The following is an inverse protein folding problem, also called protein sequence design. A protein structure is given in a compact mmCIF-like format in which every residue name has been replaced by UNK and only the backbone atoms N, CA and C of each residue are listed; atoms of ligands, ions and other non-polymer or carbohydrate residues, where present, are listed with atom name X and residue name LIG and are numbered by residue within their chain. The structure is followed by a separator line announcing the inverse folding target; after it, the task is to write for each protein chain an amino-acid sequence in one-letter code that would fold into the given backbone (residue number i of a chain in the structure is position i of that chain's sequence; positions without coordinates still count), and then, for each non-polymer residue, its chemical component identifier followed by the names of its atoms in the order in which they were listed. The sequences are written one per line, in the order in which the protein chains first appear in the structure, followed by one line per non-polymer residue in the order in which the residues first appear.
data_IF_930004434771
#
_entry.id   IF_930004434771
#
_cell.length_a   1.000
_cell.length_b   1.000
_cell.length_c   1.000
_cell.angle_alpha   90.00
_cell.angle_beta   90.00
_cell.angle_gamma   90.00
#
_symmetry.space_group_name_H-M   'P 1'
#
loop_
_entity.id
_entity.type
_entity.pdbx_description
1 polymer ?
#
# COMPACT_ATOMS: atom_id res chain seq x y z
N UNK A 1 27.86 -0.18 21.34
CA UNK A 1 26.42 -0.84 20.36
C UNK A 1 25.58 0.21 20.65
N UNK A 2 24.86 0.96 19.65
CA UNK A 2 24.48 2.24 19.67
C UNK A 2 22.80 1.88 20.20
N UNK A 3 22.10 1.85 21.06
CA UNK A 3 21.00 1.69 21.80
C UNK A 3 20.00 2.64 21.27
N UNK A 4 18.86 2.88 20.32
CA UNK A 4 17.97 3.62 19.84
C UNK A 4 16.94 4.18 21.15
N UNK A 5 17.28 5.09 21.81
CA UNK A 5 15.99 5.57 22.78
C UNK A 5 15.02 5.35 22.44
N UNK A 6 14.59 5.76 21.03
CA UNK A 6 13.63 5.89 20.65
C UNK A 6 12.63 4.06 20.05
N UNK A 7 12.97 3.49 20.53
CA UNK A 7 12.58 1.98 19.84
C UNK A 7 11.38 1.16 20.66
N UNK A 8 11.78 1.46 21.72
CA UNK A 8 11.01 0.73 22.73
C UNK A 8 9.37 0.73 23.44
N UNK A 9 9.16 1.41 22.66
CA UNK A 9 7.06 1.94 23.35
C UNK A 9 6.69 2.09 21.69
N UNK A 10 5.04 1.90 21.14
CA UNK A 10 4.69 2.62 20.22
C UNK A 10 4.42 3.89 20.15
N UNK A 11 4.23 4.51 21.45
CA UNK A 11 4.01 5.46 21.70
C UNK A 11 4.40 6.83 21.51
N UNK A 12 6.16 6.38 21.34
CA UNK A 12 7.34 7.14 21.45
C UNK A 12 7.85 7.41 19.84
N UNK A 13 7.80 8.96 19.82
CA UNK A 13 7.78 9.21 18.31
C UNK A 13 9.62 9.24 18.33
N UNK A 14 10.01 9.08 17.21
CA UNK A 14 11.75 8.93 16.79
C UNK A 14 11.44 11.13 16.55
N UNK A 15 13.15 11.33 16.60
CA UNK A 15 13.16 12.98 16.46
C UNK A 15 13.33 13.04 14.56
N UNK A 16 13.00 11.88 14.31
CA UNK A 16 12.60 11.81 12.11
C UNK A 16 11.26 11.90 12.18
N UNK A 17 10.43 11.78 12.90
CA UNK A 17 9.02 11.70 12.96
C UNK A 17 8.48 10.33 12.54
N UNK A 18 9.15 9.48 13.27
CA UNK A 18 9.07 7.67 12.97
C UNK A 18 8.80 7.23 14.51
N UNK A 19 7.77 5.59 14.41
CA UNK A 19 7.55 4.95 15.14
C UNK A 19 8.32 3.65 14.56
N UNK A 20 9.45 3.24 15.36
CA UNK A 20 10.13 2.31 15.04
C UNK A 20 9.06 0.87 15.46
N UNK A 21 8.52 0.92 16.74
CA UNK A 21 7.72 -0.55 16.83
C UNK A 21 6.81 -0.89 15.90
N UNK A 22 5.88 -0.10 15.09
CA UNK A 22 5.76 -0.12 13.90
C UNK A 22 6.53 -0.48 12.76
N UNK A 23 7.78 -0.05 12.64
CA UNK A 23 7.88 -0.65 11.49
C UNK A 23 9.16 -1.73 11.59
N UNK A 24 9.16 -2.25 12.95
CA UNK A 24 9.81 -3.38 13.41
C UNK A 24 8.18 -4.26 13.45
N UNK A 25 7.13 -4.00 13.17
CA UNK A 25 5.87 -5.09 12.95
C UNK A 25 6.12 -5.30 11.85
N UNK A 26 6.31 -4.29 10.75
CA UNK A 26 6.07 -4.55 9.52
C UNK A 26 7.05 -5.49 8.91
N UNK A 27 8.36 -5.67 9.45
CA UNK A 27 9.21 -6.41 9.02
C UNK A 27 9.08 -8.31 10.00
N UNK A 28 8.09 -7.97 10.98
CA UNK A 28 7.41 -9.53 10.96
C UNK A 28 6.76 -9.91 9.98
N UNK A 29 5.66 -9.10 9.10
CA UNK A 29 5.16 -9.31 7.63
C UNK A 29 5.81 -10.21 7.04
N UNK A 30 7.75 -9.32 6.77
CA UNK A 30 8.31 -10.41 5.65
C UNK A 30 8.85 -11.09 6.21
N UNK A 31 8.94 -11.56 7.52
CA UNK A 31 9.56 -12.89 7.59
C UNK A 31 8.23 -14.38 7.48
N UNK A 32 6.76 -13.90 7.53
CA UNK A 32 5.98 -14.42 6.97
C UNK A 32 6.02 -15.54 6.04
N UNK A 33 6.07 -16.71 5.26
CA UNK A 33 5.95 -17.16 3.92
C UNK A 33 4.73 -16.13 2.91
N UNK A 34 5.62 -16.09 1.56
CA UNK A 34 4.82 -15.58 0.47
C UNK A 34 2.90 -16.07 0.31
N UNK A 35 2.61 -15.33 0.31
CA UNK A 35 1.14 -15.07 -0.27
C UNK A 35 0.79 -14.09 -1.49
N UNK A 36 0.12 -14.58 -2.38
CA UNK A 36 -0.58 -13.80 -3.61
C UNK A 36 -1.71 -13.23 -3.47
N UNK A 37 -2.43 -12.45 -4.04
CA UNK A 37 -3.76 -12.16 -4.35
C UNK A 37 -3.81 -11.13 -5.72
N UNK A 38 -4.78 -11.93 -6.07
CA UNK A 38 -5.23 -11.15 -7.42
C UNK A 38 -6.92 -11.26 -7.48
N UNK A 39 -7.27 -10.13 -8.52
CA UNK A 39 -8.35 -10.14 -9.08
C UNK A 39 -8.73 -10.03 -10.79
N UNK A 40 -9.36 -10.59 -10.73
CA UNK A 40 -9.91 -10.19 -12.19
C UNK A 40 -11.68 -9.58 -12.11
N UNK A 41 -12.31 -9.40 -13.11
CA UNK A 41 -13.69 -8.59 -13.29
C UNK A 41 -14.67 -9.32 -12.50
N UNK A 42 -14.26 -10.92 -12.35
CA UNK A 42 -15.88 -11.45 -11.73
C UNK A 42 -14.88 -12.36 -10.60
N UNK A 43 -14.11 -12.78 -10.10
CA UNK A 43 -13.32 -13.60 -9.15
C UNK A 43 -11.83 -12.86 -8.72
N UNK A 44 -11.72 -13.14 -7.09
CA UNK A 44 -10.65 -12.75 -6.36
C UNK A 44 -10.04 -13.93 -5.66
N UNK A 45 -8.91 -14.34 -6.48
CA UNK A 45 -8.06 -15.67 -5.72
C UNK A 45 -6.67 -15.16 -4.75
N UNK A 46 -6.85 -16.22 -3.54
CA UNK A 46 -5.44 -16.02 -3.21
C UNK A 46 -4.63 -17.12 -3.03
N UNK A 47 -3.42 -17.34 -3.67
CA UNK A 47 -2.39 -18.61 -3.25
C UNK A 47 -1.60 -18.13 -2.54
N UNK A 48 -1.37 -19.44 -1.33
CA UNK A 48 -0.02 -18.96 -0.14
C UNK A 48 0.59 -20.34 -0.22
N UNK A 49 1.95 -19.74 0.25
CA UNK A 49 2.75 -20.98 0.37
C UNK A 49 2.98 -21.37 1.91
N UNK A 50 2.17 -23.21 2.16
CA UNK A 50 2.36 -23.42 3.30
C UNK A 50 3.81 -23.54 3.69
N UNK A 51 4.21 -23.45 5.20
CA UNK A 51 5.33 -24.36 5.37
C UNK A 51 5.11 -25.53 6.50
N UNK A 52 6.21 -26.66 6.18
CA UNK A 52 5.80 -27.42 7.65
C UNK A 52 7.37 -27.06 8.33
N UNK A 53 7.30 -27.35 9.48
CA UNK A 53 8.23 -27.26 10.33
C UNK A 53 9.17 -27.91 10.34
N UNK A 54 8.97 -29.43 9.86
CA UNK A 54 9.50 -30.60 9.56
C UNK A 54 8.69 -31.55 8.77
N UNK A 55 9.87 -32.25 8.65
CA UNK A 55 8.63 -33.84 7.37
C UNK A 55 7.75 -34.23 8.13
N UNK A 56 7.09 -34.66 9.47
CA UNK A 56 6.66 -34.81 10.45
C UNK A 56 5.56 -34.16 10.97
N UNK A 57 5.76 -32.65 10.00
CA UNK A 57 4.71 -31.77 10.82
C UNK A 57 3.34 -32.05 9.80
N UNK A 58 2.66 -31.17 9.97
CA UNK A 58 1.60 -30.75 8.78
C UNK A 58 1.59 -29.22 8.46
N UNK A 59 1.38 -28.71 7.36
CA UNK A 59 1.64 -27.70 6.54
C UNK A 59 0.48 -26.76 7.73
N UNK A 60 1.16 -25.65 7.65
CA UNK A 60 0.12 -24.54 8.61
C UNK A 60 -0.94 -23.97 7.91
N UNK A 61 -1.88 -23.97 7.82
CA UNK A 61 -2.72 -23.28 7.46
C UNK A 61 -2.92 -21.56 7.11
N UNK A 62 -2.87 -21.43 6.23
CA UNK A 62 -2.28 -19.63 5.70
C UNK A 62 -3.94 -18.81 5.37
N UNK A 63 -4.68 -19.89 4.72
CA UNK A 63 -5.63 -19.00 3.92
C UNK A 63 -6.77 -19.81 5.26
N UNK A 64 -7.31 -18.65 5.94
CA UNK A 64 -9.08 -18.50 6.64
C UNK A 64 -10.04 -17.79 6.33
N UNK A 65 -10.85 -18.93 6.02
CA UNK A 65 -12.28 -18.60 5.64
C UNK A 65 -13.42 -17.58 6.79
N UNK A 66 -13.52 -16.63 6.59
CA UNK A 66 -13.95 -15.15 7.05
C UNK A 66 -15.57 -15.48 7.33
N UNK A 67 -16.32 -15.74 6.08
CA UNK A 67 -17.67 -15.98 5.59
C UNK A 67 -17.45 -16.22 4.20
N UNK A 68 -19.27 -16.49 3.56
CA UNK A 68 -19.21 -17.09 2.28
C UNK A 68 -18.35 -16.56 1.87
N UNK A 69 -18.51 -15.22 1.51
CA UNK A 69 -17.96 -14.02 0.46
C UNK A 69 -16.77 -13.64 0.43
N UNK A 70 -16.19 -13.98 1.76
CA UNK A 70 -14.84 -13.22 2.08
C UNK A 70 -13.76 -14.47 2.58
N UNK A 71 -12.45 -14.55 2.45
CA UNK A 71 -11.50 -14.88 2.81
C UNK A 71 -10.43 -14.44 2.88
N UNK A 72 -9.32 -14.79 4.13
CA UNK A 72 -8.12 -13.82 4.31
C UNK A 72 -6.81 -15.13 4.00
N UNK A 73 -5.49 -14.66 3.50
CA UNK A 73 -4.27 -14.90 3.78
C UNK A 73 -3.89 -14.35 4.47
N UNK A 74 -2.76 -14.52 5.76
CA UNK A 74 -2.17 -14.15 6.57
C UNK A 74 -0.46 -14.33 6.30
N UNK A 75 0.29 -13.25 6.67
CA UNK A 75 1.91 -13.13 6.90
C UNK A 75 2.26 -12.47 8.14
N UNK A 76 3.19 -13.22 8.60
CA UNK A 76 3.54 -12.92 9.80
C UNK A 76 2.74 -13.53 11.15
N UNK A 77 2.50 -12.97 12.52
CA UNK A 77 2.43 -13.87 13.51
C UNK A 77 0.79 -14.20 12.97
N UNK A 78 1.35 -15.53 13.49
CA UNK A 78 -0.15 -16.52 13.52
C UNK A 78 -1.20 -16.18 14.57
N UNK A 79 -0.44 -15.75 15.55
CA UNK A 79 -1.56 -15.62 16.74
C UNK A 79 -2.38 -13.96 16.42
N UNK A 80 -1.54 -13.16 15.99
CA UNK A 80 -2.38 -11.65 15.55
C UNK A 80 -3.23 -12.12 14.67
N UNK A 81 -2.90 -12.98 13.59
CA UNK A 81 -4.06 -13.68 12.27
C UNK A 81 -5.49 -14.32 13.08
N UNK A 82 -5.21 -14.90 14.28
CA UNK A 82 -6.44 -15.56 14.45
C UNK A 82 -7.11 -14.87 15.39
N UNK A 83 -6.85 -13.54 16.01
CA UNK A 83 -7.53 -12.46 16.70
C UNK A 83 -8.35 -11.50 15.49
N UNK A 84 -7.61 -10.99 14.51
CA UNK A 84 -8.37 -10.59 13.80
C UNK A 84 -9.42 -11.59 12.73
N UNK A 85 -9.27 -12.68 12.81
CA UNK A 85 -10.38 -13.43 11.85
C UNK A 85 -11.29 -13.41 12.60
N UNK A 86 -10.89 -13.86 13.81
CA UNK A 86 -12.06 -13.79 15.23
C UNK A 86 -13.15 -12.55 15.10
N UNK A 87 -12.24 -11.53 15.29
CA UNK A 87 -12.96 -10.29 14.99
C UNK A 87 -13.40 -10.26 13.81
N UNK A 88 -13.18 -10.18 12.64
CA UNK A 88 -13.87 -10.10 11.01
C UNK A 88 -15.37 -10.84 11.58
N UNK A 89 -15.10 -12.11 11.65
CA UNK A 89 -16.05 -13.35 11.69
C UNK A 89 -17.11 -12.33 12.30
N UNK A 90 -17.13 -11.86 13.32
CA UNK A 90 -17.91 -11.45 14.62
C UNK A 90 -18.86 -10.28 13.90
N UNK A 91 -17.60 -9.45 13.01
CA UNK A 91 -18.18 -8.26 12.59
C UNK A 91 -19.06 -8.74 11.10
N UNK A 92 -18.98 -9.69 10.39
CA UNK A 92 -19.66 -10.10 9.64
C UNK A 92 -21.14 -10.51 10.35
N UNK A 93 -20.83 -11.89 11.21
CA UNK A 93 -22.09 -12.08 11.46
C UNK A 93 -23.09 -11.51 12.34
N UNK A 94 -22.39 -10.16 12.51
CA UNK A 94 -23.30 -9.16 13.17
C UNK A 94 -24.07 -8.48 12.19
N UNK A 95 -23.54 -8.08 11.26
CA UNK A 95 -24.35 -7.24 9.87
C UNK A 95 -25.05 -8.22 8.95
N UNK A 96 -24.70 -9.87 9.22
CA UNK A 96 -25.99 -10.74 8.84
C UNK A 96 -26.78 -10.88 9.71
N UNK A 97 -27.10 -10.94 11.06
CA UNK A 97 -27.84 -10.67 12.03
C UNK A 97 -28.93 -9.32 11.99
N UNK A 98 -27.87 -8.36 11.83
CA UNK A 98 -28.62 -6.83 11.63
C UNK A 98 -29.64 -6.35 10.28
N UNK A 99 -28.95 -7.19 9.23
CA UNK A 99 -29.10 -6.45 8.16
C UNK A 99 -29.46 -7.74 6.87
N UNK A 100 -29.78 -8.50 7.71
CA UNK A 100 -29.70 -9.86 6.51
C UNK A 100 -29.43 -9.72 5.35
N UNK A 101 -27.90 -9.24 5.23
CA UNK A 101 -27.17 -8.87 4.11
C UNK A 101 -25.84 -9.51 4.26
N UNK A 102 -25.25 -9.83 3.23
CA UNK A 102 -23.36 -9.88 3.78
C UNK A 102 -22.91 -8.56 3.64
N UNK A 103 -21.46 -8.83 4.48
CA UNK A 103 -21.36 -7.58 4.98
C UNK A 103 -20.04 -7.19 3.62
N UNK A 104 -20.42 -5.89 3.51
CA UNK A 104 -19.43 -4.75 2.39
C UNK A 104 -18.00 -5.67 2.58
N UNK A 105 -17.09 -5.56 1.47
CA UNK A 105 -15.91 -6.04 2.05
C UNK A 105 -14.96 -4.68 2.46
N UNK A 106 -15.13 -3.67 1.76
CA UNK A 106 -14.53 -2.15 2.11
C UNK A 106 -14.92 -1.74 3.23
N UNK A 107 -16.59 -1.96 3.85
CA UNK A 107 -16.58 -1.41 5.38
C UNK A 107 -16.08 -2.94 6.17
N UNK A 108 -16.27 -4.08 5.76
CA UNK A 108 -14.76 -4.98 7.38
C UNK A 108 -13.94 -4.22 7.13
N UNK A 109 -12.79 -4.10 6.13
CA UNK A 109 -11.26 -3.36 6.13
C UNK A 109 -11.05 -1.98 6.70
N UNK A 110 -12.45 -0.93 6.38
CA UNK A 110 -12.20 0.19 7.81
C UNK A 110 -12.71 -0.20 8.82
N UNK A 111 -13.62 -1.42 9.60
CA UNK A 111 -13.39 -1.36 11.27
C UNK A 111 -12.17 -2.21 11.12
N UNK A 112 -11.54 -3.36 10.81
CA UNK A 112 -9.94 -3.74 10.95
C UNK A 112 -9.15 -2.56 10.94
N UNK A 113 -8.88 -1.79 10.07
CA UNK A 113 -8.05 -0.87 9.80
C UNK A 113 -8.09 0.08 11.34
N UNK A 114 -9.64 0.09 11.85
CA UNK A 114 -9.90 1.01 13.00
C UNK A 114 -9.23 0.24 14.19
N UNK A 115 -9.31 -1.04 14.27
CA UNK A 115 -8.75 -2.17 15.47
C UNK A 115 -7.64 -1.87 15.49
N UNK A 116 -6.95 -2.22 14.38
CA UNK A 116 -5.30 -2.13 14.34
C UNK A 116 -4.50 -0.82 15.04
N UNK A 117 -5.43 0.43 14.05
CA UNK A 117 -4.96 1.62 14.98
C UNK A 117 -4.96 1.66 15.98
N UNK A 118 -5.98 1.21 17.10
CA UNK A 118 -6.00 1.28 18.29
C UNK A 118 -4.32 0.73 18.82
N UNK A 119 -4.10 -0.11 18.82
CA UNK A 119 -2.93 -1.08 18.92
C UNK A 119 -1.31 -0.48 17.93
N UNK A 120 -1.72 0.75 17.72
CA UNK A 120 -0.19 1.50 17.51
C UNK A 120 -0.50 2.74 18.01
N UNK A 121 -1.36 3.47 18.71
CA UNK A 121 -1.68 4.52 19.55
C UNK A 121 -1.33 4.75 21.00
N UNK A 122 -1.94 3.09 21.46
CA UNK A 122 -1.58 2.82 22.81
C UNK A 122 -0.64 2.23 23.69
N UNK A 123 -0.64 2.83 24.94
CA UNK A 123 0.84 2.22 25.67
C UNK A 123 0.51 0.88 26.18
N UNK A 124 -0.40 0.61 26.41
CA UNK A 124 -0.27 -0.71 26.72
C UNK A 124 -0.77 -1.59 25.92
N UNK A 125 -0.55 -1.79 23.91
CA UNK A 125 -0.76 -2.27 23.40
C UNK A 125 0.94 -1.79 22.71
N UNK A 126 0.74 -3.07 21.78
CA UNK A 126 1.85 -3.41 20.63
C UNK A 126 1.13 -3.44 19.10
N UNK A 127 1.56 -3.02 18.25
CA UNK A 127 1.14 -3.22 16.73
C UNK A 127 0.68 -4.96 16.46
N UNK A 128 -0.07 -4.97 15.76
CA UNK A 128 -0.03 -6.21 15.38
C UNK A 128 0.80 -6.55 14.04
N UNK A 129 1.57 -7.52 14.53
CA UNK A 129 2.66 -8.33 13.73
C UNK A 129 2.21 -8.90 12.72
N UNK A 130 0.95 -8.91 12.03
CA UNK A 130 0.29 -9.48 10.86
C UNK A 130 -0.25 -8.88 9.51
N UNK A 131 0.23 -9.17 8.33
CA UNK A 131 -0.10 -8.33 7.55
C UNK A 131 -1.31 -9.17 6.83
N UNK A 132 -2.40 -8.93 6.49
CA UNK A 132 -3.61 -9.76 5.76
C UNK A 132 -3.53 -9.17 4.14
N UNK A 133 -3.96 -10.47 3.64
CA UNK A 133 -4.51 -10.44 1.98
C UNK A 133 -6.07 -10.40 2.20
N UNK A 134 -6.75 -9.72 1.44
CA UNK A 134 -8.26 -10.42 2.13
C UNK A 134 -9.11 -10.52 0.76
N UNK A 135 -9.30 -11.48 -0.01
CA UNK A 135 -10.29 -11.62 -0.83
C UNK A 135 -11.97 -11.96 -0.63
N UNK A 136 -12.49 -10.90 -1.35
CA UNK A 136 -14.12 -10.98 -1.16
C UNK A 136 -15.08 -10.61 -2.31
N UNK A 137 -16.29 -11.03 -2.33
CA UNK A 137 -16.61 -10.83 -3.27
C UNK A 137 -18.03 -10.17 -3.06
N UNK A 138 -18.49 -8.69 -3.23
CA UNK A 138 -19.65 -8.25 -2.79
C UNK A 138 -20.45 -7.74 -4.33
N UNK A 139 -21.54 -6.87 -4.11
CA UNK A 139 -22.27 -6.27 -5.18
C UNK A 139 -21.31 -5.30 -5.90
N UNK A 140 -20.53 -4.91 -5.45
CA UNK A 140 -19.14 -4.36 -6.14
C UNK A 140 -18.50 -4.88 -6.90
N UNK A 141 -18.58 -6.04 -7.06
CA UNK A 141 -17.39 -6.93 -7.47
C UNK A 141 -16.26 -7.71 -6.91
N UNK A 142 -15.56 -8.17 -7.08
CA UNK A 142 -13.92 -8.94 -6.66
C UNK A 142 -13.72 -7.73 -5.72
N UNK A 143 -12.82 -8.23 -4.86
CA UNK A 143 -11.91 -7.03 -4.22
C UNK A 143 -10.64 -7.93 -3.36
N UNK A 144 -9.84 -7.00 -3.53
CA UNK A 144 -8.51 -7.73 -2.91
C UNK A 144 -8.26 -6.61 -1.96
N UNK A 145 -7.62 -6.76 -0.78
CA UNK A 145 -7.47 -5.43 0.13
C UNK A 145 -6.10 -5.96 0.57
N UNK A 146 -5.01 -5.19 1.07
CA UNK A 146 -4.08 -5.75 1.51
C UNK A 146 -4.38 -4.85 3.06
N UNK A 147 -3.55 -5.59 4.60
CA UNK A 147 -3.87 -4.77 5.75
C UNK A 147 -2.55 -4.58 6.47
N UNK A 148 -1.90 -3.75 6.83
CA UNK A 148 -0.25 -3.58 6.82
C UNK A 148 -0.48 -3.45 8.45
N UNK A 149 0.52 -3.63 9.71
CA UNK A 149 0.90 -3.98 10.78
C UNK A 149 0.70 -1.97 11.22
N UNK A 150 0.79 -1.49 10.65
CA UNK A 150 1.00 0.03 10.45
C UNK A 150 -0.35 0.75 10.22
N UNK A 151 -1.84 -0.12 10.51
CA UNK A 151 -2.80 0.24 10.41
C UNK A 151 -3.88 0.51 8.87
N UNK A 152 -2.60 1.09 8.17
CA UNK A 152 -3.28 1.45 6.25
C UNK A 152 -3.79 0.20 6.21
N UNK A 153 -4.51 0.16 5.13
CA UNK A 153 -4.99 -0.55 4.32
C UNK A 153 -5.07 0.16 2.81
N UNK A 154 -5.38 -0.96 1.41
CA UNK A 154 -5.04 -0.62 -0.02
C UNK A 154 -6.28 -1.47 0.09
N UNK A 155 -7.25 -0.64 -0.99
CA UNK A 155 -7.21 -1.72 -2.49
C UNK A 155 -6.40 -2.05 -3.40
N UNK A 156 -6.26 -3.41 -3.68
CA UNK A 156 -5.15 -3.52 -4.93
C UNK A 156 -5.84 -4.29 -6.06
N UNK A 157 -5.51 -4.09 -7.70
CA UNK A 157 -5.93 -5.02 -8.43
C UNK A 157 -5.00 -7.18 -8.25
N UNK A 158 -3.50 -6.74 -8.20
CA UNK A 158 -2.89 -7.46 -7.32
C UNK A 158 -2.13 -7.16 -6.01
N UNK A 159 -1.74 -7.99 -5.45
CA UNK A 159 -0.82 -7.81 -4.41
C UNK A 159 -0.22 -9.31 -3.94
N UNK A 160 0.90 -9.07 -3.59
CA UNK A 160 2.14 -9.97 -2.60
C UNK A 160 2.80 -9.74 -1.45
N UNK A 161 2.41 -10.06 -0.42
CA UNK A 161 3.22 -9.78 1.10
C UNK A 161 4.13 -11.24 1.65
N UNK A 162 4.91 -10.88 2.33
CA UNK A 162 5.55 -12.04 2.92
C UNK A 162 7.50 -11.88 2.66
N UNK A 163 7.84 -13.30 2.90
CA UNK A 163 9.20 -13.48 2.46
C UNK A 163 9.73 -13.51 0.66
N UNK A 164 10.61 -12.77 0.13
CA UNK A 164 11.08 -12.54 -0.70
C UNK A 164 9.86 -12.17 -2.21
N UNK A 165 8.57 -11.48 -1.70
CA UNK A 165 7.35 -11.25 -2.20
C UNK A 165 8.00 -10.14 -3.35
N UNK A 166 9.00 -9.50 -3.04
CA UNK A 166 8.86 -8.31 -4.07
C UNK A 166 9.23 -8.88 -5.58
N UNK A 167 9.45 -10.58 -6.04
CA UNK A 167 9.93 -11.08 -6.84
C UNK A 167 8.39 -11.06 -7.52
N UNK A 168 7.44 -11.91 -6.96
CA UNK A 168 6.25 -12.02 -7.25
C UNK A 168 5.41 -10.49 -7.69
N UNK A 169 5.41 -9.24 -6.45
CA UNK A 169 5.31 -8.27 -7.34
C UNK A 169 5.51 -7.41 -8.26
N UNK A 170 6.74 -8.09 -9.10
CA UNK A 170 7.28 -7.66 -9.97
C UNK A 170 6.60 -8.47 -11.01
N UNK A 171 6.17 -10.18 -10.84
CA UNK A 171 5.88 -10.66 -11.86
C UNK A 171 4.23 -10.05 -12.26
N UNK A 172 3.45 -9.20 -10.92
CA UNK A 172 2.37 -8.79 -10.95
C UNK A 172 1.66 -7.73 -12.12
N UNK A 173 2.85 -6.99 -11.67
CA UNK A 173 2.88 -5.85 -12.38
C UNK A 173 3.10 -5.67 -13.75
N UNK A 174 3.95 -6.94 -14.27
CA UNK A 174 4.49 -7.04 -15.32
C UNK A 174 2.83 -7.44 -16.54
N UNK A 175 2.52 -8.61 -15.92
CA UNK A 175 0.99 -8.79 -16.18
C UNK A 175 0.12 -8.12 -16.04
N UNK A 176 -0.34 -6.94 -15.11
CA UNK A 176 -1.58 -6.21 -14.50
C UNK A 176 -2.42 -6.16 -15.81
N UNK A 177 -2.00 -6.06 -17.26
CA UNK A 177 -3.47 -5.58 -17.72
C UNK A 177 -4.39 -6.69 -18.24
N UNK A 178 -3.56 -7.77 -18.33
CA UNK A 178 -4.09 -9.85 -18.84
C UNK A 178 -5.18 -9.61 -17.31
N UNK A 179 -5.04 -9.55 -16.43
CA UNK A 179 -5.85 -10.15 -15.28
C UNK A 179 -7.24 -9.51 -15.71
N UNK A 180 -7.68 -8.90 -16.19
CA UNK A 180 -9.16 -7.82 -16.10
C UNK A 180 -9.82 -9.12 -17.37
N UNK A 181 -9.27 -9.75 -18.11
CA UNK A 181 -9.85 -10.69 -19.26
C UNK A 181 -9.66 -11.95 -19.16
N UNK A 182 -8.55 -12.23 -18.31
CA UNK A 182 -8.29 -13.76 -17.64
C UNK A 182 -9.49 -14.54 -17.27
N UNK A 183 -9.65 -15.75 -17.69
CA UNK A 183 -10.43 -16.57 -17.08
C UNK A 183 -10.12 -16.79 -16.00
N UNK A 184 -10.62 -17.71 -15.36
CA UNK A 184 -10.51 -17.86 -13.92
C UNK A 184 -9.20 -19.45 -13.82
N UNK A 185 -8.71 -20.09 -14.74
CA UNK A 185 -7.95 -20.69 -14.55
C UNK A 185 -6.68 -20.63 -14.83
N UNK A 186 -6.33 -19.55 -15.86
CA UNK A 186 -5.31 -18.33 -16.68
C UNK A 186 -4.80 -17.51 -15.51
N UNK A 187 -6.05 -16.66 -14.33
CA UNK A 187 -5.96 -15.89 -13.29
C UNK A 187 -5.23 -17.10 -12.23
N UNK A 188 -5.64 -17.95 -12.14
CA UNK A 188 -4.88 -19.00 -11.15
C UNK A 188 -3.73 -19.43 -11.27
N UNK A 189 -3.33 -19.88 -12.88
CA UNK A 189 -1.87 -19.72 -13.25
C UNK A 189 -0.98 -18.35 -13.47
N UNK A 190 -1.53 -17.56 -13.16
CA UNK A 190 -0.75 -16.19 -13.21
C UNK A 190 -0.25 -15.61 -11.69
N UNK A 191 -1.28 -16.46 -10.85
CA UNK A 191 -0.73 -16.20 -9.24
C UNK A 191 0.01 -17.07 -8.81
N UNK A 192 0.09 -18.26 -9.48
CA UNK A 192 1.10 -19.53 -8.81
C UNK A 192 2.38 -19.24 -9.95
N UNK A 193 2.50 -18.80 -10.97
CA UNK A 193 3.67 -18.16 -11.47
C UNK A 193 4.04 -17.36 -10.76
N UNK A 194 3.35 -16.50 -10.27
CA UNK A 194 3.84 -15.22 -9.25
C UNK A 194 4.39 -15.74 -7.88
N UNK A 195 3.37 -16.86 -7.23
CA UNK A 195 3.85 -17.03 -6.06
C UNK A 195 5.44 -18.38 -6.56
N UNK A 196 5.47 -18.80 -7.55
CA UNK A 196 6.73 -19.72 -7.42
C UNK A 196 7.86 -18.74 -7.66
N UNK A 197 7.73 -17.71 -8.51
CA UNK A 197 9.32 -16.79 -8.01
C UNK A 197 9.39 -16.39 -7.07
N UNK A 198 8.83 -16.43 -5.69
CA UNK A 198 9.47 -16.43 -4.32
C UNK A 198 9.91 -17.32 -3.86
N UNK A 199 10.23 -18.57 -4.51
CA UNK A 199 10.85 -20.09 -4.13
C UNK A 199 12.59 -19.92 -4.31
N UNK A 200 13.32 -20.37 -3.74
CA UNK A 200 14.21 -20.98 -4.55
C UNK A 200 14.50 -21.55 -5.48
N UNK A 201 15.76 -21.63 -6.52
CA UNK A 201 15.66 -22.46 -7.37
C UNK A 201 15.74 -23.77 -7.32
N UNK A 202 15.45 -24.50 -6.34
CA UNK A 202 15.72 -26.05 -5.62
C UNK A 202 14.28 -26.37 -5.31
N UNK A 203 13.18 -25.59 -5.34
CA UNK A 203 11.96 -25.78 -4.90
C UNK A 203 10.85 -25.58 -5.63
N UNK A 204 10.44 -26.62 -5.99
CA UNK A 204 9.21 -26.13 -6.73
C UNK A 204 7.95 -26.29 -5.99
N UNK A 205 6.75 -26.24 -6.28
CA UNK A 205 5.13 -25.78 -5.90
C UNK A 205 4.89 -27.39 -5.99
N UNK A 206 4.37 -27.97 -5.07
CA UNK A 206 3.52 -28.88 -4.97
C UNK A 206 1.96 -28.87 -4.04
N UNK A 207 1.19 -30.22 -4.40
CA UNK A 207 -0.09 -30.26 -3.72
C UNK A 207 0.30 -30.09 -1.64
N UNK A 208 1.27 -30.47 -1.31
CA UNK A 208 1.45 -30.00 -0.15
C UNK A 208 1.24 -28.64 0.20
N UNK A 209 2.23 -28.11 -0.33
CA UNK A 209 3.04 -26.93 -0.03
C UNK A 209 2.47 -25.35 -0.62
N UNK A 210 0.93 -25.49 -1.57
CA UNK A 210 0.36 -25.00 -2.04
C UNK A 210 -0.86 -25.03 -1.57
N UNK A 211 -1.91 -23.61 -1.17
CA UNK A 211 -3.32 -23.09 -0.69
C UNK A 211 -3.71 -22.48 -1.76
N UNK A 212 -4.85 -22.88 -2.55
CA UNK A 212 -5.77 -21.71 -3.22
C UNK A 212 -6.80 -21.75 -2.40
N UNK A 213 -7.21 -20.49 -2.35
CA UNK A 213 -8.76 -19.95 -2.37
C UNK A 213 -9.63 -19.00 -3.53
N UNK A 214 -10.46 -19.66 -4.23
CA UNK A 214 -10.93 -18.48 -4.84
C UNK A 214 -12.86 -18.04 -4.30
N UNK A 215 -13.48 -17.28 -4.75
CA UNK A 215 -14.50 -16.50 -4.43
C UNK A 215 -14.98 -15.74 -5.97
N UNK A 216 -15.99 -15.28 -5.73
CA UNK A 216 -17.01 -15.12 -7.23
C UNK A 216 -18.25 -15.43 -7.13
N UNK A 217 -19.21 -14.67 -8.02
CA UNK A 217 -20.76 -14.32 -8.00
C UNK A 217 -21.54 -15.29 -7.69
N UNK A 218 -21.32 -16.60 -8.24
CA UNK A 218 -22.08 -17.71 -7.81
C UNK A 218 -21.06 -19.03 -7.00
N UNK A 219 -20.08 -18.60 -6.40
CA UNK A 219 -18.86 -19.56 -5.61
C UNK A 219 -18.45 -18.97 -5.09
N UNK A 220 -19.12 -19.64 -3.46
CA UNK A 220 -18.85 -18.80 -2.12
C UNK A 220 -17.47 -19.59 -2.14
N UNK A 221 -16.41 -18.60 -0.80
CA UNK A 221 -14.81 -18.68 -0.69
C UNK A 221 -14.75 -20.34 -0.61
N UNK A 222 -14.27 -20.77 -1.68
CA UNK A 222 -13.96 -22.10 -1.76
C UNK A 222 -12.60 -22.21 -1.60
N UNK A 223 -12.12 -23.15 -0.94
CA UNK A 223 -10.26 -23.54 -1.04
C UNK A 223 -10.33 -24.66 -1.40
N UNK A 224 -9.25 -25.10 -2.62
CA UNK A 224 -9.13 -26.08 -3.58
C UNK A 224 -8.85 -26.97 -3.01
N UNK A 225 -9.50 -28.11 -3.01
CA UNK A 225 -8.95 -29.27 -2.45
C UNK A 225 -7.69 -30.25 -3.20
N UNK A 226 -7.12 -31.18 -3.12
CA UNK A 226 -5.51 -31.75 -3.02
C UNK A 226 -5.54 -31.78 -5.17
N UNK A 227 -7.00 -32.89 -5.46
CA UNK A 227 -7.39 -32.94 -6.76
C UNK A 227 -7.83 -31.92 -7.67
N UNK A 228 -8.15 -30.78 -7.33
CA UNK A 228 -8.12 -29.58 -7.84
C UNK A 228 -7.21 -28.87 -8.08
N UNK A 229 -6.31 -28.76 -6.96
CA UNK A 229 -4.32 -28.23 -7.07
C UNK A 229 -3.58 -28.51 -8.02
N UNK A 230 -3.85 -30.29 -7.97
CA UNK A 230 -3.52 -30.95 -9.02
C UNK A 230 -3.55 -30.16 -10.32
N UNK A 231 -4.80 -29.94 -10.59
CA UNK A 231 -5.15 -29.72 -11.95
C UNK A 231 -4.29 -28.40 -12.38
N UNK A 232 -4.78 -27.03 -11.45
CA UNK A 232 -3.89 -26.15 -11.55
C UNK A 232 -2.62 -26.00 -11.35
N UNK A 233 -1.92 -27.06 -10.50
CA UNK A 233 -0.03 -27.01 -10.93
C UNK A 233 0.03 -28.06 -12.23
N UNK A 234 -0.57 -28.58 -13.04
CA UNK A 234 -0.20 -29.10 -13.91
C UNK A 234 -0.44 -27.99 -15.15
N UNK A 235 -0.69 -27.28 -14.81
CA UNK A 235 -1.11 -25.96 -15.93
C UNK A 235 0.36 -24.88 -15.96
N UNK A 236 1.62 -25.04 -14.64
CA UNK A 236 2.57 -24.52 -15.04
C UNK A 236 3.93 -25.16 -14.81
N UNK A 237 3.30 -26.49 -14.47
CA UNK A 237 4.62 -27.41 -14.38
C UNK A 237 5.43 -27.66 -16.07
N UNK A 238 6.23 -27.08 -16.30
CA UNK A 238 7.15 -27.49 -17.58
C UNK A 238 7.52 -25.88 -17.92
N UNK A 239 7.00 -25.04 -17.52
CA UNK A 239 7.49 -23.73 -18.07
C UNK A 239 8.83 -23.57 -17.05
N UNK A 240 9.51 -22.85 -18.30
CA UNK A 240 10.89 -22.51 -17.75
C UNK A 240 10.68 -21.18 -16.63
N UNK A 241 11.50 -21.26 -15.42
CA UNK A 241 11.45 -19.83 -14.17
C UNK A 241 11.99 -19.46 -15.08
N UNK A 242 12.08 -17.99 -14.87
CA UNK A 242 12.32 -16.92 -14.89
C UNK A 242 13.32 -16.11 -14.09
N UNK A 243 14.51 -16.29 -14.90
CA UNK A 243 15.77 -16.53 -13.89
C UNK A 243 16.80 -17.67 -14.03
N UNK A 244 16.35 -18.53 -15.29
CA UNK A 244 17.67 -19.59 -15.81
C UNK A 244 18.79 -19.44 -17.07
N UNK A 245 18.31 -17.84 -17.73
CA UNK A 245 19.19 -17.48 -18.70
C UNK A 245 20.46 -17.42 -18.34
N UNK A 246 21.83 -17.91 -19.00
CA UNK A 246 23.15 -17.46 -18.62
C UNK A 246 23.31 -15.86 -18.59
N UNK A 247 23.55 -15.13 -18.37
CA UNK A 247 24.37 -14.01 -18.48
C UNK A 247 25.92 -14.22 -18.10
N UNK A 248 26.30 -14.73 -19.65
CA UNK A 248 27.33 -15.02 -19.40
C UNK A 248 27.47 -13.25 -19.54
N UNK A 249 28.17 -12.45 -18.81
CA UNK A 249 29.04 -11.31 -19.03
C UNK A 249 30.27 -11.34 -18.10
N UNK A 250 31.79 -11.91 -18.87
CA UNK A 250 32.67 -11.81 -18.24
C UNK A 250 32.87 -11.83 -16.70
N UNK A 251 33.55 -12.97 -16.03
CA UNK A 251 34.14 -13.16 -15.02
C UNK A 251 35.34 -12.29 -15.12
N UNK A 252 35.60 -10.98 -14.49
CA UNK A 252 36.85 -10.28 -13.93
C UNK A 252 37.41 -11.14 -12.69
N UNK A 253 38.58 -11.68 -12.53
CA UNK A 253 39.14 -12.56 -12.07
C UNK A 253 39.45 -11.93 -10.31
N UNK A 254 39.16 -12.33 -9.26
CA UNK A 254 39.33 -12.58 -7.79
C UNK A 254 40.78 -11.28 -7.73
N UNK A 255 40.15 -10.50 -7.09
CA UNK A 255 41.23 -9.73 -6.64
C UNK A 255 40.84 -9.77 -4.78
N UNK A 256 41.71 -10.20 -4.10
CA UNK A 256 41.68 -10.61 -2.55
C UNK A 256 41.22 -9.13 -1.61
N UNK A 257 41.07 -9.65 -0.49
CA UNK A 257 40.66 -8.34 0.79
C UNK A 257 40.98 -6.98 0.80
N UNK A 258 40.40 -6.34 1.31
CA UNK A 258 39.91 -4.82 1.08
C UNK A 258 41.07 -4.61 1.86
N UNK A 259 42.20 -4.00 1.49
CA UNK A 259 43.25 -2.78 2.36
C UNK A 259 42.49 -1.29 2.24
N UNK A 260 43.14 -0.54 3.01
CA UNK A 260 42.53 0.65 3.52
C UNK A 260 42.40 1.92 2.20
N UNK A 261 41.53 2.50 1.60
CA UNK A 261 41.13 3.39 0.73
C UNK A 261 41.52 4.32 1.53
N UNK A 262 42.46 5.40 0.82
CA UNK A 262 42.15 7.05 1.38
C UNK A 262 40.78 7.82 1.37
N UNK A 263 40.40 8.16 2.47
CA UNK A 263 39.68 9.33 2.46
C UNK A 263 38.89 10.09 1.09
N UNK A 264 38.16 10.26 0.57
CA UNK A 264 37.63 11.30 -0.65
C UNK A 264 37.04 12.41 0.54
N UNK A 265 37.75 13.63 0.01
CA UNK A 265 37.09 14.92 0.54
C UNK A 265 35.73 15.02 0.35
N UNK A 266 35.51 15.35 2.08
CA UNK A 266 33.82 15.85 2.11
C UNK A 266 33.03 16.34 1.03
N UNK A 267 31.83 15.77 1.01
CA UNK A 267 31.05 16.86 -0.10
C UNK A 267 30.60 17.60 1.10
N UNK A 268 30.37 19.51 0.81
CA UNK A 268 30.10 19.97 1.94
C UNK A 268 27.79 20.08 2.21
N UNK A 269 28.21 20.13 3.77
CA UNK A 269 26.71 19.75 3.63
C UNK A 269 25.84 20.51 3.03
N UNK A 270 24.58 20.07 3.08
CA UNK A 270 23.35 21.30 2.77
C UNK A 270 23.25 21.96 3.39
N UNK A 271 23.46 23.65 3.23
CA UNK A 271 23.20 24.92 4.02
C UNK A 271 21.71 24.78 4.49
N UNK A 272 21.12 25.15 4.90
CA UNK A 272 19.75 24.64 5.82
C UNK A 272 18.79 26.53 5.40
N UNK A 273 17.77 25.48 4.47
CA UNK A 273 16.35 26.80 3.86
C UNK A 273 16.33 28.04 4.59
N UNK A 274 16.90 29.02 3.53
CA UNK A 274 16.65 30.43 4.25
C UNK A 274 15.14 30.03 4.72
N UNK A 275 14.28 31.02 5.45
CA UNK A 275 12.91 31.49 5.45
C UNK A 275 12.78 32.61 5.26
N UNK A 276 11.95 32.99 4.11
CA UNK A 276 11.92 34.30 3.59
C UNK A 276 10.54 34.54 3.84
N UNK A 277 10.51 35.77 4.81
CA UNK A 277 9.57 36.04 6.00
C UNK A 277 8.90 37.73 4.73
N UNK A 278 8.02 37.22 4.53
CA UNK A 278 7.15 38.76 3.32
C UNK A 278 6.30 38.99 4.63
N UNK A 279 6.33 40.05 5.21
CA UNK A 279 5.61 41.33 5.95
C UNK A 279 4.79 42.24 5.04
N UNK A 280 3.52 41.82 4.76
CA UNK A 280 2.76 42.32 4.23
C UNK A 280 2.90 44.34 4.50
N UNK A 281 3.02 44.94 3.44
CA UNK A 281 3.17 46.66 4.66
C UNK A 281 1.42 46.46 4.44
N UNK A 282 1.29 48.03 5.90
CA UNK A 282 0.26 48.16 5.80
C UNK A 282 -0.95 48.18 5.39
N UNK A 283 -2.15 47.70 5.20
CA UNK A 283 -3.40 48.10 4.87
C UNK A 283 -4.43 47.05 5.85
N UNK A 284 -5.14 47.60 6.54
CA UNK A 284 -6.73 47.20 7.35
C UNK A 284 -7.31 46.45 6.38
N UNK A 285 -7.53 45.25 7.21
CA UNK A 285 -9.01 44.64 6.91
C UNK A 285 -8.88 43.62 5.74
N UNK A 286 -8.61 42.25 5.85
CA UNK A 286 -8.89 40.95 6.09
C UNK A 286 -7.90 39.81 6.44
N UNK A 287 -8.53 38.84 6.32
CA UNK A 287 -7.87 37.37 6.86
C UNK A 287 -6.50 36.91 6.47
N UNK A 288 -5.68 36.65 6.83
CA UNK A 288 -4.31 36.68 5.79
C UNK A 288 -4.32 35.08 5.81
N UNK A 289 -4.70 34.41 4.68
CA UNK A 289 -4.03 33.18 4.17
C UNK A 289 -2.77 32.82 3.77
N UNK A 290 -2.32 31.58 4.66
CA UNK A 290 -0.76 31.52 4.28
C UNK A 290 -0.43 30.01 3.39
N UNK A 291 0.15 30.14 2.24
CA UNK A 291 0.11 29.22 1.27
C UNK A 291 1.50 28.75 1.35
N UNK A 292 2.04 27.59 1.45
CA UNK A 292 3.18 27.13 1.16
C UNK A 292 3.88 26.31 0.16
N UNK A 293 4.53 26.75 -1.05
CA UNK A 293 4.94 26.43 -2.28
C UNK A 293 6.26 25.68 -2.27
N UNK A 294 6.02 24.29 -2.58
CA UNK A 294 7.31 23.26 -2.47
C UNK A 294 7.65 23.51 -3.68
N UNK A 295 8.89 24.27 -4.49
CA UNK A 295 9.65 24.15 -5.28
C UNK A 295 10.93 22.63 -5.58
N UNK A 296 10.39 21.48 -6.13
CA UNK A 296 11.25 19.79 -6.08
C UNK A 296 11.88 20.29 -7.32
N UNK A 297 13.13 20.13 -6.75
CA UNK A 297 14.62 20.07 -7.72
C UNK A 297 14.29 19.18 -8.68
N UNK A 298 13.81 19.28 -10.08
CA UNK A 298 13.78 18.06 -11.23
C UNK A 298 12.17 18.67 -11.61
N UNK A 299 12.05 20.03 -11.28
CA UNK A 299 11.32 20.30 -12.83
C UNK A 299 9.98 20.55 -13.49
N UNK A 300 9.53 19.34 -12.17
CA UNK A 300 8.00 18.85 -13.24
C UNK A 300 6.90 18.74 -11.86
N UNK A 301 6.25 19.61 -10.79
CA UNK A 301 5.65 19.42 -10.02
C UNK A 301 5.55 20.81 -9.16
N UNK A 302 4.27 21.31 -9.28
CA UNK A 302 4.01 22.72 -8.51
C UNK A 302 2.95 21.89 -7.48
N UNK A 303 2.65 21.37 -5.95
CA UNK A 303 1.66 21.16 -4.79
C UNK A 303 1.25 22.34 -4.16
N UNK A 304 0.29 22.81 -4.30
CA UNK A 304 -0.17 23.90 -3.67
C UNK A 304 -0.91 23.04 -2.07
N UNK A 305 -1.04 22.84 -0.60
CA UNK A 305 -1.71 22.64 0.28
C UNK A 305 -2.38 23.39 0.91
N UNK A 306 -3.67 23.73 1.34
CA UNK A 306 -3.97 24.71 2.43
C UNK A 306 -4.07 24.01 3.55
N UNK A 307 -3.76 25.21 4.58
CA UNK A 307 -3.37 25.10 6.18
C UNK A 307 -4.83 25.42 6.69
N UNK A 308 -5.45 24.94 7.39
CA UNK A 308 -6.51 25.07 8.03
C UNK A 308 -6.23 25.25 9.52
N UNK A 309 -5.94 26.35 10.62
CA UNK A 309 -5.44 26.41 11.62
C UNK A 309 -6.44 26.19 12.86
N UNK A 310 -6.37 25.19 13.56
CA UNK A 310 -7.75 25.13 14.35
C UNK A 310 -6.79 25.37 15.69
N UNK A 311 -7.46 26.93 16.44
CA UNK A 311 -7.47 27.69 17.46
C UNK A 311 -8.43 28.94 17.45
N UNK A 312 -10.00 28.18 17.88
CA UNK A 312 -10.66 29.53 18.90
C UNK A 312 -11.34 28.34 19.85
N UNK A 313 -11.41 28.72 20.97
CA UNK A 313 -12.32 27.64 21.83
C UNK A 313 -13.75 28.67 22.01
N UNK A 314 -15.06 27.89 22.57
CA UNK A 314 -16.51 27.65 22.86
C UNK A 314 -17.19 29.51 22.92
N UNK A 315 -18.38 29.30 22.56
CA UNK A 315 -19.75 30.17 23.07
C UNK A 315 -20.09 31.14 21.70
N UNK A 316 -21.12 30.88 21.24
CA UNK A 316 -22.57 31.44 21.13
C UNK A 316 -23.31 31.13 20.46
N UNK A 317 -24.36 31.22 20.62
CA UNK A 317 -26.11 30.48 19.88
C UNK A 317 -26.45 31.84 18.72
N UNK A 318 -27.25 30.68 17.65
CA UNK A 318 -28.36 31.23 16.89
C UNK A 318 -28.32 30.76 15.53
N UNK A 319 -29.44 31.02 14.83
CA UNK A 319 -29.74 30.21 13.88
C UNK A 319 -29.88 30.26 12.27
N UNK A 320 -30.33 29.17 11.97
CA UNK A 320 -31.23 29.32 9.99
C UNK A 320 -29.87 29.42 8.90
N UNK A 321 -30.27 28.56 8.05
CA UNK A 321 -30.25 28.51 7.10
C UNK A 321 -30.10 28.51 6.05
N UNK A 322 -28.73 27.98 5.30
CA UNK A 322 -29.26 28.07 3.62
C UNK A 322 -28.02 27.76 3.09
N UNK A 323 -28.21 26.22 1.94
CA UNK A 323 -27.60 26.16 0.75
C UNK A 323 -25.63 26.09 0.27
N UNK A 324 -25.28 25.30 0.31
CA UNK A 324 -24.38 24.59 -0.18
C UNK A 324 -23.69 24.37 -1.33
N UNK A 325 -23.77 24.89 -2.53
CA UNK A 325 -23.43 24.47 -4.01
C UNK A 325 -22.02 24.58 -3.81
N UNK A 326 -21.62 23.02 -4.26
CA UNK A 326 -20.65 22.39 -4.72
C UNK A 326 -19.81 23.02 -6.25
N UNK A 327 -19.25 24.03 -5.97
CA UNK A 327 -18.11 23.96 -7.26
C UNK A 327 -16.91 23.02 -7.74
N UNK A 328 -17.10 22.88 -8.64
CA UNK A 328 -15.99 22.21 -9.08
C UNK A 328 -15.20 23.18 -10.25
N UNK A 329 -13.64 22.21 -9.76
CA UNK A 329 -12.85 23.26 -10.72
C UNK A 329 -12.28 22.57 -11.70
N UNK A 330 -12.10 23.47 -13.04
CA UNK A 330 -11.29 22.66 -14.20
C UNK A 330 -9.86 23.02 -14.60
N UNK A 331 -8.88 22.25 -14.59
CA UNK A 331 -8.01 22.49 -15.54
C UNK A 331 -7.45 22.44 -16.86
N UNK A 332 -7.13 23.14 -17.88
CA UNK A 332 -6.86 22.98 -18.96
C UNK A 332 -5.35 23.46 -18.88
N UNK A 333 -4.89 22.41 -19.63
CA UNK A 333 -3.08 22.82 -20.19
C UNK A 333 -3.02 22.93 -21.71
N UNK A 334 -2.46 23.90 -22.29
CA UNK A 334 -2.28 24.11 -23.48
C UNK A 334 -0.32 23.77 -23.91
N UNK A 335 -0.11 23.12 -24.90
CA UNK A 335 1.25 22.65 -24.36
C UNK A 335 1.39 23.61 -26.01
N UNK A 336 2.45 24.73 -26.56
CA UNK A 336 3.17 24.92 -28.01
C UNK A 336 4.03 24.50 -28.16
N UNK A 337 4.81 23.61 -28.72
CA UNK A 337 6.37 22.91 -29.21
C UNK A 337 7.35 23.22 -29.94
N UNK A 338 7.59 24.61 -29.31
CA UNK A 338 9.10 25.39 -29.60
C UNK A 338 9.70 26.23 -28.89
N UNK A 339 9.46 25.89 -27.37
CA UNK A 339 10.08 26.78 -27.36
C UNK A 339 10.13 26.73 -25.56
N UNK A 340 11.73 26.78 -25.34
CA UNK A 340 12.09 26.11 -23.88
C UNK A 340 12.14 27.59 -22.94
N UNK A 341 11.03 28.08 -21.91
CA UNK A 341 10.39 28.83 -21.18
C UNK A 341 9.63 29.24 -20.77
N UNK A 342 8.58 28.58 -19.56
CA UNK A 342 7.96 28.75 -18.79
C UNK A 342 7.39 30.46 -19.02
N UNK A 343 6.00 31.45 -19.13
CA UNK A 343 6.15 32.53 -19.36
C UNK A 343 5.10 33.30 -18.82
N UNK A 344 4.26 32.38 -18.36
CA UNK A 344 2.99 33.11 -17.82
C UNK A 344 2.08 31.90 -17.01
N UNK A 345 1.78 32.00 -15.68
CA UNK A 345 0.60 31.24 -15.41
C UNK A 345 -0.49 31.99 -14.95
N UNK A 346 -1.84 31.41 -15.64
CA UNK A 346 -3.12 32.47 -15.66
C UNK A 346 -3.87 31.76 -14.65
N UNK A 347 -4.47 32.19 -13.90
CA UNK A 347 -6.06 31.66 -12.51
C UNK A 347 -7.08 32.64 -13.02
N UNK A 348 -7.91 32.10 -13.54
CA UNK A 348 -9.32 32.33 -13.53
C UNK A 348 -9.77 32.34 -12.48
N UNK A 349 -10.31 33.79 -11.52
CA UNK A 349 -11.42 33.29 -10.38
C UNK A 349 -12.28 34.17 -11.15
N UNK A 350 -13.87 33.21 -11.28
CA UNK A 350 -14.87 33.49 -11.25
C UNK A 350 -14.99 34.79 -10.17
N UNK A 351 -15.48 36.35 -10.75
CA UNK A 351 -16.04 37.41 -10.33
C UNK A 351 -15.20 38.69 -9.81
N UNK A 352 -14.18 38.85 -9.86
CA UNK A 352 -13.55 39.96 -10.10
C UNK A 352 -13.13 40.85 -11.78
N UNK A 353 -13.54 42.22 -11.40
CA UNK A 353 -12.76 42.85 -12.47
C UNK A 353 -11.26 43.21 -12.58
N UNK A 354 -10.42 43.29 -13.39
CA UNK A 354 -8.91 43.13 -13.90
C UNK A 354 -8.43 44.53 -12.89
N UNK A 355 -7.67 44.25 -12.62
CA UNK A 355 -6.29 45.33 -12.72
C UNK A 355 -5.00 45.13 -12.61
N UNK A 356 -4.34 45.86 -14.48
CA UNK A 356 -3.04 45.91 -14.49
C UNK A 356 -2.09 45.83 -13.74
N UNK A 357 -1.36 44.66 -12.98
CA UNK A 357 -0.07 44.50 -12.84
C UNK A 357 0.82 44.32 -13.52
N UNK A 358 1.66 45.78 -13.39
CA UNK A 358 3.23 46.05 -14.38
C UNK A 358 4.19 45.29 -13.89
N UNK A 359 4.73 44.01 -14.40
CA UNK A 359 5.82 43.64 -13.75
C UNK A 359 7.36 44.18 -14.17
N UNK A 360 7.96 44.82 -13.62
CA UNK A 360 9.36 45.26 -14.22
C UNK A 360 10.29 43.99 -14.01
N UNK A 361 11.27 43.69 -15.05
CA UNK A 361 11.96 42.72 -15.19
C UNK A 361 13.07 43.02 -14.40
N UNK A 362 13.55 42.83 -13.28
CA UNK A 362 14.84 42.44 -12.68
C UNK A 362 15.55 41.21 -13.25
N UNK A 363 17.13 41.65 -13.27
CA UNK A 363 17.90 40.66 -14.22
C UNK A 363 18.70 40.35 -13.13
N UNK A 364 19.33 38.95 -13.12
CA UNK A 364 19.97 38.60 -12.16
C UNK A 364 21.70 38.70 -12.76
N UNK A 365 22.39 39.47 -11.90
CA UNK A 365 23.65 39.01 -12.46
C UNK A 365 24.62 37.78 -11.24
#
# INVERSE_FOLDING_TARGET
MFRNQYDSDVTVWSPQGRLHQVEYAMEAVKLGSATVGLKNKDFAVLIALKRAVSELSAYQKKIIPIDEHIGISISGLTADARMLSRFMRTECLNHKYAHDSPMPVGRLINLVGNKMQICTQRYDKRPLGVGLLVAGYDDQGPHIYQTCPSANFFDCRAMAIGARSQSARTYLEKHLMTFADCELQELVAHGLRALRDTLPNEVDLNNKNVSIAIVGPKTPLKICDEAELGRFLALVEGEERRGGGSAVGDVLPDSGPPGDRPDRPDRPDPQPAQVINYTCGDSQDSEDEIFLVYLGGNGNRVIAERLLDDSVTEDSVMDDDSNAESSSFRLSTFMDASKQNLTSLFINIKGLPWPVFDFTTVNLM
#
